data_IF_394270290005
#
_entry.id   IF_394270290005
#
_cell.length_a   1.000
_cell.length_b   1.000
_cell.length_c   1.000
_cell.angle_alpha   90.00
_cell.angle_beta   90.00
_cell.angle_gamma   90.00
#
_symmetry.space_group_name_H-M   'P 1'
#
loop_
_entity.id
_entity.type
_entity.pdbx_description
1 polymer ?
#
# COMPACT_ATOMS: atom_id res chain seq x y z
N UNK A 1 -61.63 -9.74 27.40
CA UNK A 1 -59.91 -10.12 26.69
C UNK A 1 -59.88 -9.33 25.71
N UNK A 2 -60.55 -7.95 25.59
CA UNK A 2 -60.27 -7.33 24.54
C UNK A 2 -58.74 -6.04 24.77
N UNK A 3 -58.57 -6.03 26.25
CA UNK A 3 -57.75 -4.50 26.34
C UNK A 3 -56.18 -5.03 26.22
N UNK A 4 -56.10 -6.38 26.25
CA UNK A 4 -54.91 -6.93 25.89
C UNK A 4 -54.78 -6.93 24.35
N UNK A 5 -55.25 -6.94 23.42
CA UNK A 5 -55.24 -6.85 22.13
C UNK A 5 -54.94 -5.69 21.57
N UNK A 6 -55.70 -4.29 22.24
CA UNK A 6 -54.97 -3.06 21.96
C UNK A 6 -53.94 -3.25 22.44
N UNK A 7 -53.00 -3.50 23.32
CA UNK A 7 -51.58 -2.70 23.79
C UNK A 7 -50.86 -3.96 22.59
N UNK A 8 -50.82 -4.74 22.52
CA UNK A 8 -50.13 -6.17 21.41
C UNK A 8 -49.92 -5.02 19.97
N UNK A 9 -51.22 -4.45 19.67
CA UNK A 9 -51.11 -3.73 18.51
C UNK A 9 -50.29 -2.16 18.26
N UNK A 10 -50.36 -1.85 20.09
CA UNK A 10 -50.01 -0.48 19.84
C UNK A 10 -48.18 -0.75 19.90
N UNK A 11 -47.93 -1.88 20.55
CA UNK A 11 -46.31 -2.22 21.00
C UNK A 11 -45.85 -2.13 19.59
N UNK A 12 -46.60 -3.49 18.64
CA UNK A 12 -46.23 -4.00 17.37
C UNK A 12 -46.10 -2.57 16.55
N UNK A 13 -47.13 -1.33 16.66
CA UNK A 13 -46.69 -0.35 15.46
C UNK A 13 -45.45 0.50 15.98
N UNK A 14 -45.36 0.94 16.68
CA UNK A 14 -44.18 1.39 17.34
C UNK A 14 -43.08 0.97 17.29
N UNK A 15 -42.92 -0.54 17.19
CA UNK A 15 -41.62 -1.03 16.54
C UNK A 15 -41.23 -0.67 15.58
N UNK A 16 -42.07 0.01 14.43
CA UNK A 16 -41.45 -0.39 12.82
C UNK A 16 -40.58 0.72 12.20
N UNK A 17 -39.88 1.68 13.48
CA UNK A 17 -38.86 2.70 12.89
C UNK A 17 -37.91 2.12 12.31
N UNK A 18 -37.69 2.04 10.87
CA UNK A 18 -36.85 2.22 10.40
C UNK A 18 -36.15 3.55 9.95
N UNK A 19 -35.04 3.77 11.21
CA UNK A 19 -34.88 4.96 10.73
C UNK A 19 -33.30 5.28 10.12
N UNK A 20 -34.13 6.18 8.24
CA UNK A 20 -33.01 6.03 7.25
C UNK A 20 -32.34 7.49 7.91
N UNK A 21 -31.13 7.75 7.66
CA UNK A 21 -30.30 9.13 7.53
C UNK A 21 -30.57 9.88 6.69
N UNK A 22 -31.04 11.13 7.06
CA UNK A 22 -31.09 12.31 6.21
C UNK A 22 -30.28 12.30 4.94
N UNK A 23 -28.98 12.13 5.07
CA UNK A 23 -27.76 12.14 4.30
C UNK A 23 -28.59 10.52 3.11
N UNK A 24 -29.12 9.99 3.29
CA UNK A 24 -29.02 8.72 2.97
C UNK A 24 -30.18 8.62 2.00
N UNK A 25 -31.06 9.80 2.01
CA UNK A 25 -32.24 9.89 1.83
C UNK A 25 -31.95 10.81 0.65
N UNK A 26 -31.19 11.88 0.75
CA UNK A 26 -30.45 13.07 -0.07
C UNK A 26 -29.86 12.22 -1.35
N UNK A 27 -28.74 11.16 -0.88
CA UNK A 27 -28.44 10.28 -1.87
C UNK A 27 -28.76 9.11 -2.39
N UNK A 28 -30.06 8.63 -2.24
CA UNK A 28 -31.05 7.66 -2.33
C UNK A 28 -31.33 7.36 -4.20
N UNK A 29 -31.44 8.85 -4.83
CA UNK A 29 -31.28 8.40 -6.92
C UNK A 29 -29.84 8.16 -7.26
N UNK A 30 -29.11 8.33 -6.66
CA UNK A 30 -27.87 8.11 -7.20
C UNK A 30 -27.06 6.50 -7.12
N UNK A 31 -26.47 6.21 -8.54
CA UNK A 31 -25.81 5.54 -8.20
C UNK A 31 -24.84 5.11 -7.26
N UNK A 32 -25.13 3.56 -6.47
CA UNK A 32 -24.23 3.54 -4.91
C UNK A 32 -22.55 3.50 -5.10
N UNK A 33 -21.65 4.68 -5.00
CA UNK A 33 -20.16 4.37 -5.58
C UNK A 33 -19.58 4.51 -3.42
N UNK A 34 -18.44 3.19 -3.44
CA UNK A 34 -17.96 3.41 -1.96
C UNK A 34 -16.25 3.31 -2.65
N UNK A 35 -16.22 4.19 -2.15
CA UNK A 35 -14.50 4.92 -1.93
C UNK A 35 -14.09 4.51 -1.23
N UNK A 36 -12.38 4.02 -0.85
CA UNK A 36 -11.98 3.44 0.34
C UNK A 36 -10.10 4.02 0.05
N UNK A 37 -9.50 4.28 0.98
CA UNK A 37 -8.24 4.78 1.13
C UNK A 37 -6.90 3.88 0.80
N UNK A 38 -6.90 3.55 -0.81
CA UNK A 38 -5.28 2.69 -0.90
C UNK A 38 -3.93 2.97 -0.53
N UNK A 39 -3.30 2.59 -1.19
CA UNK A 39 -1.45 2.95 -0.41
C UNK A 39 -1.42 4.04 -0.89
N UNK A 40 -1.39 4.51 -2.18
CA UNK A 40 -1.24 5.93 -3.07
C UNK A 40 -2.40 6.49 -3.85
N UNK A 41 -3.66 6.20 -3.53
CA UNK A 41 -4.94 6.68 -4.02
C UNK A 41 -6.24 6.27 -3.61
N UNK A 42 -7.17 6.97 -3.74
CA UNK A 42 -8.85 6.80 -3.47
C UNK A 42 -9.09 5.89 -4.26
N UNK A 43 -9.59 4.55 -4.21
CA UNK A 43 -10.24 3.50 -5.12
C UNK A 43 -11.83 3.61 -4.80
N UNK A 44 -12.46 3.55 -6.01
CA UNK A 44 -14.27 3.87 -5.25
C UNK A 44 -14.73 2.64 -6.72
N UNK A 45 -15.50 2.18 -5.97
CA UNK A 45 -16.39 0.77 -6.45
C UNK A 45 -17.55 1.15 -6.35
N UNK A 46 -18.82 0.18 -7.29
CA UNK A 46 -20.08 0.12 -7.23
C UNK A 46 -20.55 -0.76 -6.02
N UNK A 47 -20.04 -1.59 -5.45
CA UNK A 47 -20.55 -2.58 -4.13
C UNK A 47 -19.02 -2.49 -3.75
N UNK A 48 -20.02 -2.50 -1.96
CA UNK A 48 -19.05 -2.58 -0.81
C UNK A 48 -17.94 -3.66 -0.37
N UNK A 49 -16.45 -2.96 -0.51
CA UNK A 49 -15.49 -4.00 -0.39
C UNK A 49 -15.66 -4.36 1.16
N UNK A 50 -16.03 -5.42 1.63
CA UNK A 50 -15.99 -5.79 3.36
C UNK A 50 -14.59 -5.86 3.91
N UNK A 51 -13.30 -6.41 2.94
CA UNK A 51 -12.29 -6.69 3.43
C UNK A 51 -11.66 -5.50 3.84
N UNK A 52 -12.05 -4.06 3.25
CA UNK A 52 -11.33 -2.89 3.36
C UNK A 52 -12.29 -2.06 3.96
N UNK A 53 -13.16 -2.72 4.96
CA UNK A 53 -14.04 -1.78 5.80
C UNK A 53 -13.90 -0.74 6.30
N UNK A 54 -12.09 -1.05 7.40
CA UNK A 54 -11.45 -0.13 7.69
C UNK A 54 -10.75 1.26 7.67
N UNK A 55 -11.04 1.30 5.88
CA UNK A 55 -10.58 2.15 5.01
C UNK A 55 -11.36 2.42 4.35
N UNK A 56 -12.78 3.05 4.64
CA UNK A 56 -13.54 3.55 3.90
C UNK A 56 -13.70 5.14 3.99
N UNK A 57 -13.13 6.23 3.00
CA UNK A 57 -13.49 7.60 2.89
C UNK A 57 -14.33 7.99 3.07
N UNK A 58 -15.17 7.48 2.09
CA UNK A 58 -16.89 7.95 1.89
C UNK A 58 -17.67 6.99 1.40
N UNK A 59 -18.66 7.41 1.06
CA UNK A 59 -19.91 6.44 0.19
C UNK A 59 -21.34 7.12 0.04
N UNK A 60 -22.16 6.88 -1.41
CA UNK A 60 -22.89 7.13 -1.90
C UNK A 60 -24.11 6.18 -1.88
N UNK A 61 -24.96 6.58 -0.94
CA UNK A 61 -26.08 4.97 -1.04
C UNK A 61 -26.30 4.70 0.36
N UNK A 62 -26.60 3.03 0.30
CA UNK A 62 -26.63 2.87 1.02
C UNK A 62 -25.53 2.53 2.28
N UNK A 63 -25.45 3.20 3.34
CA UNK A 63 -24.27 2.53 4.44
C UNK A 63 -23.83 0.51 4.53
N UNK A 64 -22.87 0.66 4.02
CA UNK A 64 -22.39 -0.73 3.41
C UNK A 64 -22.42 -1.81 4.70
N UNK A 65 -22.14 -1.17 5.97
CA UNK A 65 -22.61 -2.30 6.74
C UNK A 65 -23.76 -3.26 6.70
N UNK A 66 -25.44 -2.73 5.99
CA UNK A 66 -26.26 -3.50 5.64
C UNK A 66 -26.20 -4.11 4.25
N UNK A 67 -24.77 -4.24 3.74
CA UNK A 67 -24.61 -5.52 2.84
C UNK A 67 -24.24 -7.13 3.29
N UNK A 68 -24.43 -7.83 3.15
CA UNK A 68 -24.10 -9.00 4.07
C UNK A 68 -22.67 -9.54 3.68
N UNK A 69 -21.86 -9.26 4.89
CA UNK A 69 -20.32 -10.03 4.83
C UNK A 69 -20.35 -11.40 4.08
N UNK A 70 -19.14 -11.54 2.81
CA UNK A 70 -18.91 -12.59 2.18
C UNK A 70 -18.80 -14.37 3.21
N UNK A 71 -19.11 -14.91 3.05
CA UNK A 71 -18.78 -16.15 3.85
C UNK A 71 -17.63 -16.50 3.75
N UNK A 72 -16.79 -16.74 4.94
CA UNK A 72 -15.25 -16.42 4.89
C UNK A 72 -15.20 -17.67 4.40
N UNK A 73 -13.81 -18.15 3.95
CA UNK A 73 -13.47 -19.02 2.95
C UNK A 73 -12.68 -20.39 4.38
N UNK A 74 -12.91 -21.40 4.01
CA UNK A 74 -13.01 -22.51 5.30
C UNK A 74 -11.51 -22.38 5.37
N UNK A 75 -10.92 -22.15 6.19
CA UNK A 75 -9.52 -22.23 6.86
C UNK A 75 -8.98 -23.66 6.39
N UNK A 76 -7.93 -24.30 5.30
CA UNK A 76 -7.46 -25.01 5.58
C UNK A 76 -6.89 -25.90 6.65
N UNK A 77 -7.40 -26.51 6.81
CA UNK A 77 -6.46 -27.74 8.36
C UNK A 77 -5.05 -27.72 7.84
N UNK A 78 -4.28 -27.11 8.48
CA UNK A 78 -2.99 -26.88 8.59
C UNK A 78 -2.22 -28.40 8.66
N UNK A 79 -1.95 -29.62 8.22
CA UNK A 79 -1.17 -30.41 8.72
C UNK A 79 0.09 -30.42 8.71
N UNK A 80 0.44 -29.84 10.07
CA UNK A 80 1.95 -30.25 10.80
C UNK A 80 2.81 -31.55 9.43
N UNK A 81 4.10 -31.44 8.86
CA UNK A 81 4.83 -32.31 8.72
C UNK A 81 4.91 -33.71 9.66
N UNK A 82 4.36 -34.73 8.89
CA UNK A 82 4.20 -35.60 9.43
C UNK A 82 5.63 -36.59 10.06
N UNK A 83 6.21 -35.65 9.45
CA UNK A 83 8.03 -36.48 10.29
C UNK A 83 8.81 -35.29 10.92
N UNK A 84 8.83 -35.55 12.29
CA UNK A 84 10.11 -34.76 12.83
C UNK A 84 11.24 -34.68 12.44
N UNK A 85 11.63 -33.63 12.03
CA UNK A 85 13.27 -33.52 11.45
C UNK A 85 13.38 -33.62 12.23
N UNK A 86 14.84 -35.34 12.32
CA UNK A 86 15.49 -35.08 13.44
C UNK A 86 16.59 -34.19 13.17
N UNK A 87 17.23 -34.37 12.69
CA UNK A 87 18.39 -32.92 12.02
C UNK A 87 17.92 -32.02 11.20
N UNK A 88 18.14 -30.67 12.09
CA UNK A 88 18.22 -29.12 11.05
C UNK A 88 19.73 -29.62 10.69
N UNK A 89 19.85 -29.19 9.15
CA UNK A 89 20.82 -29.13 8.47
C UNK A 89 20.22 -27.60 8.14
N UNK A 90 22.20 -26.45 9.20
CA UNK A 90 22.27 -25.22 8.92
C UNK A 90 22.87 -25.17 7.32
N UNK A 91 22.10 -24.42 6.34
CA UNK A 91 22.61 -23.96 5.48
C UNK A 91 24.25 -23.36 5.16
N UNK A 92 25.36 -23.78 4.56
CA UNK A 92 26.65 -23.21 4.85
C UNK A 92 26.55 -21.45 4.74
N UNK A 93 26.73 -20.91 5.67
CA UNK A 93 27.06 -19.71 5.75
C UNK A 93 28.22 -19.46 4.54
N UNK A 94 27.83 -18.19 3.75
CA UNK A 94 28.00 -17.66 2.77
C UNK A 94 29.80 -17.38 3.00
N UNK A 95 30.46 -18.19 1.85
CA UNK A 95 32.24 -17.56 1.98
C UNK A 95 32.10 -16.30 2.10
N UNK A 96 32.92 -15.36 2.86
CA UNK A 96 33.45 -13.98 2.72
C UNK A 96 33.77 -13.76 1.31
N UNK A 97 33.34 -13.21 0.36
CA UNK A 97 33.80 -12.81 -0.98
C UNK A 97 34.67 -11.43 -0.67
N UNK A 98 36.12 -11.54 -1.48
CA UNK A 98 36.94 -10.22 -1.87
C UNK A 98 36.28 -9.72 -1.87
N UNK A 99 35.64 -8.09 -1.27
CA UNK A 99 35.58 -6.86 -2.29
C UNK A 99 36.62 -6.33 -2.94
N UNK A 100 36.77 -6.38 -4.35
CA UNK A 100 37.14 -5.41 -4.84
C UNK A 100 36.59 -3.90 -5.55
N UNK A 101 37.48 -2.94 -5.61
CA UNK A 101 36.72 -1.87 -5.66
C UNK A 101 37.59 -1.56 -6.85
N UNK A 102 36.83 -1.10 -7.75
CA UNK A 102 36.99 -0.82 -9.39
C UNK A 102 36.51 -0.03 -9.43
N UNK A 103 37.14 1.36 -10.06
CA UNK A 103 36.77 2.48 -9.82
C UNK A 103 35.84 3.49 -9.08
N UNK A 104 36.32 3.09 -7.68
CA UNK A 104 35.29 3.28 -6.79
C UNK A 104 34.10 2.96 -6.48
N UNK A 105 33.74 1.80 -7.41
CA UNK A 105 32.38 1.22 -7.04
C UNK A 105 32.69 -0.47 -6.66
N UNK A 106 32.11 -0.82 -5.54
CA UNK A 106 32.43 -2.02 -5.07
C UNK A 106 31.49 -2.99 -5.65
N UNK A 107 31.76 -3.67 -6.32
CA UNK A 107 31.42 -5.16 -6.79
C UNK A 107 31.91 -6.30 -6.13
N UNK A 108 30.62 -7.13 -6.29
CA UNK A 108 30.63 -8.52 -5.61
C UNK A 108 30.94 -9.49 -6.92
N UNK A 109 32.13 -9.60 -6.65
CA UNK A 109 32.41 -11.55 -7.45
C UNK A 109 31.90 -11.94 -7.87
N UNK A 110 30.86 -12.12 -8.51
CA UNK A 110 30.18 -13.36 -8.59
C UNK A 110 31.51 -14.50 -9.07
N UNK A 111 30.84 -15.92 -8.50
CA UNK A 111 31.23 -17.40 -9.37
C UNK A 111 31.35 -17.27 -10.82
N UNK A 112 32.70 -17.64 -11.35
CA UNK A 112 32.52 -18.74 -12.36
C UNK A 112 33.33 -18.33 -13.67
N UNK A 113 33.50 -16.99 -14.06
CA UNK A 113 33.79 -16.09 -15.22
C UNK A 113 35.19 -15.64 -14.90
N UNK A 114 36.35 -16.44 -15.10
CA UNK A 114 37.47 -15.20 -15.54
C UNK A 114 36.81 -14.22 -16.36
N UNK A 115 36.94 -12.73 -15.79
CA UNK A 115 36.74 -11.56 -16.48
C UNK A 115 38.15 -12.17 -18.32
N UNK A 116 37.47 -11.91 -19.12
CA UNK A 116 38.70 -11.54 -20.05
C UNK A 116 39.49 -10.40 -20.48
N UNK A 117 40.93 -10.78 -20.03
CA UNK A 117 42.16 -10.00 -19.96
C UNK A 117 41.97 -9.17 -21.03
N UNK A 118 41.36 -8.79 -21.98
CA UNK A 118 42.14 -8.49 -23.26
C UNK A 118 41.83 -6.38 -22.79
N UNK A 119 42.96 -6.16 -22.82
CA UNK A 119 43.26 -4.62 -23.32
C UNK A 119 42.67 -3.80 -23.20
N UNK A 120 42.93 -3.19 -21.69
CA UNK A 120 41.75 -1.57 -21.67
C UNK A 120 42.74 -0.96 -21.45
N UNK A 121 44.25 -0.86 -22.29
CA UNK A 121 45.15 0.14 -22.15
C UNK A 121 45.08 1.58 -23.22
N UNK A 122 44.33 1.20 -24.12
CA UNK A 122 44.65 2.09 -24.95
C UNK A 122 43.63 3.03 -25.92
N UNK A 123 42.49 2.56 -25.77
CA UNK A 123 41.27 3.36 -26.24
C UNK A 123 40.62 4.33 -25.12
N UNK A 124 40.38 3.83 -23.59
CA UNK A 124 39.82 4.72 -22.59
C UNK A 124 41.13 5.89 -22.12
N UNK A 125 42.07 5.66 -22.61
CA UNK A 125 43.19 6.60 -22.76
C UNK A 125 43.24 8.36 -23.38
N UNK A 126 42.85 8.15 -24.54
CA UNK A 126 42.40 8.98 -25.52
C UNK A 126 40.75 9.39 -24.95
N UNK A 127 39.86 8.89 -24.41
CA UNK A 127 38.59 9.21 -24.24
C UNK A 127 38.50 10.13 -22.57
N UNK A 128 39.29 10.02 -22.06
CA UNK A 128 39.91 10.28 -20.55
C UNK A 128 40.81 11.83 -21.17
N UNK A 129 41.19 12.04 -21.82
CA UNK A 129 41.71 13.21 -22.16
C UNK A 129 40.79 14.65 -22.69
N UNK A 130 39.86 13.78 -23.49
CA UNK A 130 38.74 15.05 -23.78
C UNK A 130 38.02 15.72 -22.78
N UNK A 131 37.62 14.72 -21.86
CA UNK A 131 36.47 15.22 -20.73
C UNK A 131 37.28 16.30 -19.31
N UNK A 132 38.64 16.45 -19.64
CA UNK A 132 38.69 17.40 -18.98
C UNK A 132 38.29 18.90 -19.28
N UNK A 133 37.39 19.00 -18.84
CA UNK A 133 36.95 20.45 -18.44
C UNK A 133 36.90 20.94 -16.97
N UNK A 134 38.34 21.95 -16.89
CA UNK A 134 38.45 23.28 -16.00
C UNK A 134 36.76 24.21 -16.20
N UNK A 135 36.38 24.54 -14.96
CA UNK A 135 36.76 24.89 -13.69
C UNK A 135 35.78 24.73 -12.06
N UNK A 136 36.16 24.84 -10.99
CA UNK A 136 35.03 25.02 -10.09
C UNK A 136 33.96 25.89 -10.17
N UNK A 137 33.06 25.71 -9.92
CA UNK A 137 31.74 26.57 -9.78
C UNK A 137 31.97 26.99 -8.39
N UNK A 138 31.99 28.78 -8.18
CA UNK A 138 31.80 29.23 -7.01
C UNK A 138 29.78 29.11 -6.02
N UNK A 139 29.99 28.67 -5.28
CA UNK A 139 28.93 28.56 -3.81
C UNK A 139 27.90 29.60 -4.27
N UNK A 140 26.53 29.64 -4.54
CA UNK A 140 25.40 30.66 -4.66
C UNK A 140 25.28 30.78 -3.13
N UNK A 141 25.04 31.74 -2.69
CA UNK A 141 24.34 32.31 -1.07
C UNK A 141 22.94 31.83 -1.30
N UNK A 142 22.45 31.00 0.23
CA UNK A 142 21.10 30.57 -0.05
C UNK A 142 20.47 32.04 0.17
N UNK A 143 19.19 32.17 -0.33
CA UNK A 143 17.79 33.45 -0.27
C UNK A 143 16.90 32.76 1.01
N UNK A 144 17.23 33.66 2.04
CA UNK A 144 15.96 33.90 2.46
C UNK A 144 14.80 34.89 1.84
N UNK A 145 13.89 33.60 2.23
CA UNK A 145 12.55 34.31 1.88
C UNK A 145 11.14 33.91 2.93
N UNK A 146 10.89 34.89 3.65
CA UNK A 146 9.81 35.07 4.68
C UNK A 146 8.63 34.81 3.36
N UNK A 147 7.70 34.09 4.44
CA UNK A 147 6.44 33.47 4.23
C UNK A 147 5.40 34.52 4.42
N UNK A 148 4.83 35.45 3.48
CA UNK A 148 3.77 36.69 4.62
C UNK A 148 2.42 35.91 4.73
N UNK A 149 2.03 36.15 4.97
CA UNK A 149 0.16 35.81 6.14
C UNK A 149 -0.35 36.43 5.15
N UNK A 150 -1.38 35.93 4.06
CA UNK A 150 -2.39 36.72 3.47
C UNK A 150 -3.87 36.62 4.09
N UNK A 151 -4.52 37.12 4.84
CA UNK A 151 -5.91 37.18 5.40
C UNK A 151 -6.83 37.98 4.62
N UNK A 152 -7.80 38.14 4.80
CA UNK A 152 -9.11 38.64 4.11
C UNK A 152 -9.38 37.63 2.55
N UNK A 153 -10.80 37.41 2.55
CA UNK A 153 -12.01 38.31 2.93
C UNK A 153 -13.33 37.03 2.93
#
# INVERSE_FOLDING_TARGET
MHKTLKTAALVLFLGGCGYVDAYEEAVYDHEPVYCYQSLAAVQCFKEPQHHDKLRLVNYYGPHPSRADEPDQPDVPELQAPTNSVDKWVKDPEPVPQPRVRVSGVLRTVGFGKPLPQKTLDEETAAELKSLRITEPVPPSKPRSTTVELVEEK
#
